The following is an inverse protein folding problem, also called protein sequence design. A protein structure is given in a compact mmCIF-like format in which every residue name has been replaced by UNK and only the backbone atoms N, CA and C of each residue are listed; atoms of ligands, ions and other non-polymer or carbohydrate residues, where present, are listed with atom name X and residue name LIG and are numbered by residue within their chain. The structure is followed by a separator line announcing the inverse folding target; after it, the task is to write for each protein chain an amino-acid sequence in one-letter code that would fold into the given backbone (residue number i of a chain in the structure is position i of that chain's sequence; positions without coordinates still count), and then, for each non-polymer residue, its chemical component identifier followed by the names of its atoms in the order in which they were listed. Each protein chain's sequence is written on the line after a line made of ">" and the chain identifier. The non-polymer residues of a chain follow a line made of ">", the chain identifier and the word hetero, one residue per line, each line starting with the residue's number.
data_IF_432706912335
#
_entry.id   IF_432706912335
#
_cell.length_a   1.000
_cell.length_b   1.000
_cell.length_c   1.000
_cell.angle_alpha   90.00
_cell.angle_beta   90.00
_cell.angle_gamma   90.00
#
_symmetry.space_group_name_H-M   'P 1'
#
loop_
_entity.id
_entity.type
_entity.pdbx_description
1 polymer ?
#
# COMPACT_ATOMS: atom_id res chain seq x y z
N UNK A 1 9.83 -9.99 -37.48
CA UNK A 1 8.75 -10.74 -36.65
C UNK A 1 8.89 -10.14 -34.89
N UNK A 2 8.08 -9.11 -34.78
CA UNK A 2 8.78 -7.93 -33.40
C UNK A 2 8.81 -8.09 -32.15
N UNK A 3 9.98 -7.83 -31.44
CA UNK A 3 10.17 -7.88 -30.19
C UNK A 3 8.96 -7.13 -29.77
N UNK A 4 8.46 -7.19 -29.17
CA UNK A 4 7.31 -7.00 -27.97
C UNK A 4 7.72 -5.96 -27.28
N UNK A 5 8.82 -4.61 -27.10
CA UNK A 5 8.89 -4.01 -26.22
C UNK A 5 7.91 -4.00 -24.81
N UNK A 6 8.59 -4.48 -23.86
CA UNK A 6 7.51 -4.86 -22.79
C UNK A 6 8.11 -3.26 -21.43
N UNK A 7 7.51 -1.83 -22.08
CA UNK A 7 7.39 -1.26 -21.05
C UNK A 7 7.07 -1.23 -19.56
N UNK A 8 8.01 -1.25 -18.43
CA UNK A 8 7.59 -1.57 -17.39
C UNK A 8 7.32 -0.26 -16.89
N UNK A 9 6.27 0.13 -16.88
CA UNK A 9 5.70 1.60 -15.72
C UNK A 9 5.83 1.73 -14.60
N UNK A 10 7.03 1.68 -13.89
CA UNK A 10 7.21 2.29 -12.60
C UNK A 10 6.34 3.15 -12.10
N UNK A 11 5.26 2.77 -11.19
CA UNK A 11 4.39 4.31 -10.66
C UNK A 11 5.49 4.72 -9.74
N UNK A 12 5.89 6.30 -10.60
CA UNK A 12 6.55 6.77 -9.50
C UNK A 12 6.13 7.32 -7.98
N UNK A 13 6.88 6.27 -7.02
CA UNK A 13 6.61 6.78 -5.94
C UNK A 13 6.89 8.64 -5.75
N UNK A 14 5.51 9.34 -5.17
CA UNK A 14 5.65 10.84 -4.81
C UNK A 14 6.46 11.09 -3.45
N UNK A 15 8.10 11.84 -4.12
CA UNK A 15 8.99 12.18 -3.78
C UNK A 15 8.27 14.13 -3.78
N UNK A 16 7.48 14.73 -2.74
CA UNK A 16 7.31 15.83 -2.54
C UNK A 16 8.49 16.49 -1.99
N UNK A 17 9.64 16.70 -2.87
CA UNK A 17 10.50 17.68 -2.42
C UNK A 17 10.39 19.28 -3.47
N UNK A 18 9.84 19.94 -2.46
CA UNK A 18 9.83 21.42 -3.07
C UNK A 18 10.92 22.22 -3.51
N UNK A 19 10.65 22.08 -4.96
CA UNK A 19 11.40 22.41 -5.94
C UNK A 19 11.57 24.46 -5.20
N UNK A 20 12.92 24.58 -4.86
CA UNK A 20 13.28 26.02 -5.45
C UNK A 20 14.59 25.70 -6.13
N UNK A 21 14.56 25.90 -7.18
CA UNK A 21 16.49 25.98 -7.95
C UNK A 21 16.58 24.75 -9.06
N UNK A 22 15.36 24.63 -10.16
CA UNK A 22 16.18 23.95 -11.33
C UNK A 22 17.25 23.31 -11.34
N UNK A 23 16.78 21.94 -10.55
CA UNK A 23 17.02 20.77 -11.78
C UNK A 23 16.68 19.81 -11.04
N UNK A 24 15.60 18.58 -12.00
CA UNK A 24 15.27 17.01 -11.91
C UNK A 24 16.01 16.31 -11.18
N UNK A 25 15.90 16.07 -10.20
CA UNK A 25 16.91 15.03 -9.35
C UNK A 25 16.48 13.40 -9.79
N UNK A 26 16.04 13.65 -10.57
CA UNK A 26 15.33 12.05 -10.97
C UNK A 26 16.60 11.13 -11.77
N UNK A 27 17.61 11.66 -12.29
CA UNK A 27 19.11 11.05 -13.08
C UNK A 27 19.77 10.75 -12.33
N UNK A 28 19.94 11.09 -10.57
CA UNK A 28 21.03 10.54 -9.63
C UNK A 28 20.46 9.58 -8.84
N UNK A 29 18.89 8.85 -8.78
CA UNK A 29 18.45 7.97 -7.90
C UNK A 29 18.98 6.79 -9.01
N UNK A 30 19.89 5.58 -8.59
CA UNK A 30 19.93 4.63 -9.25
C UNK A 30 18.53 3.76 -9.03
N UNK A 31 17.91 3.14 -9.83
CA UNK A 31 17.26 2.27 -9.46
C UNK A 31 17.43 0.99 -8.59
N UNK A 32 18.79 0.33 -8.60
CA UNK A 32 19.29 -0.64 -8.02
C UNK A 32 18.97 -0.57 -6.84
N UNK A 33 18.77 1.14 -6.51
CA UNK A 33 18.66 1.52 -4.80
C UNK A 33 17.43 1.07 -4.27
N UNK A 34 16.20 1.33 -5.39
CA UNK A 34 15.40 0.95 -4.72
C UNK A 34 14.96 -0.85 -5.28
N UNK A 35 15.44 -1.17 -5.89
CA UNK A 35 15.42 -2.40 -6.51
C UNK A 35 16.77 -3.37 -5.30
N UNK A 36 16.51 -3.41 -4.02
CA UNK A 36 17.27 -3.93 -3.52
C UNK A 36 17.14 -5.42 -4.23
N UNK A 37 18.18 -6.25 -4.39
CA UNK A 37 18.07 -7.91 -4.97
C UNK A 37 17.42 -8.36 -3.35
N UNK A 38 16.05 -8.38 -3.67
CA UNK A 38 15.45 -8.80 -2.49
C UNK A 38 15.48 -10.62 -2.64
N UNK A 39 16.55 -10.88 -1.65
CA UNK A 39 16.12 -11.95 -0.80
C UNK A 39 14.88 -11.76 0.43
N UNK A 40 13.79 -12.12 0.10
CA UNK A 40 12.57 -12.21 0.92
C UNK A 40 12.00 -11.28 1.95
N UNK A 41 11.33 -10.16 0.94
CA UNK A 41 10.61 -9.62 2.04
C UNK A 41 8.90 -9.27 1.47
N UNK A 42 9.07 -10.44 -0.02
CA UNK A 42 7.77 -10.37 -0.51
C UNK A 42 6.67 -10.51 0.71
N UNK A 43 5.69 -10.07 0.53
CA UNK A 43 4.15 -10.23 1.33
C UNK A 43 3.73 -11.85 1.13
N UNK A 44 4.53 -12.56 2.58
CA UNK A 44 3.82 -14.22 2.49
C UNK A 44 2.05 -13.96 1.69
N UNK A 45 1.81 -14.86 0.59
CA UNK A 45 0.24 -14.42 0.38
C UNK A 45 -0.42 -15.26 1.01
N UNK A 46 -1.42 -14.33 1.33
CA UNK A 46 -2.61 -14.96 2.26
C UNK A 46 -3.82 -15.35 1.23
N UNK A 47 -4.75 -16.01 1.16
CA UNK A 47 -5.81 -16.18 0.84
C UNK A 47 -6.33 -14.64 0.70
N UNK A 48 -7.18 -14.76 -0.57
CA UNK A 48 -8.69 -14.08 -1.16
C UNK A 48 -9.64 -14.65 -0.76
N UNK A 49 -10.31 -14.16 0.45
CA UNK A 49 -11.25 -14.69 1.11
C UNK A 49 -13.18 -14.25 1.30
N UNK A 50 -13.42 -13.29 0.19
CA UNK A 50 -15.00 -12.96 -0.42
C UNK A 50 -14.68 -12.20 -1.28
N UNK A 51 -15.40 -12.21 -2.63
CA UNK A 51 -15.63 -12.29 -3.58
C UNK A 51 -14.88 -12.24 -4.79
N UNK A 52 -15.31 -13.71 -5.49
CA UNK A 52 -14.43 -14.03 -6.88
C UNK A 52 -14.99 -13.21 -8.15
N UNK A 53 -15.48 -11.99 -7.92
CA UNK A 53 -16.08 -10.82 -8.69
C UNK A 53 -15.65 -9.81 -8.48
N UNK A 54 -15.71 -9.07 -9.57
CA UNK A 54 -15.00 -7.55 -9.93
C UNK A 54 -15.91 -6.83 -8.96
N UNK A 55 -14.97 -5.66 -8.09
CA UNK A 55 -15.51 -5.10 -6.69
C UNK A 55 -14.83 -3.15 -7.61
N UNK A 56 -16.20 -2.35 -7.40
CA UNK A 56 -15.56 -0.70 -8.03
C UNK A 56 -15.93 -0.22 -6.64
N UNK A 57 -14.95 0.48 -5.93
CA UNK A 57 -14.83 1.24 -4.81
C UNK A 57 -14.90 2.32 -5.34
N UNK A 58 -15.92 3.33 -5.04
CA UNK A 58 -15.79 5.06 -4.89
C UNK A 58 -14.71 5.51 -3.76
N UNK A 59 -13.70 6.14 -4.36
CA UNK A 59 -12.64 7.03 -3.57
C UNK A 59 -12.88 8.36 -3.64
N UNK A 60 -12.48 8.58 -2.20
CA UNK A 60 -12.33 9.79 -1.69
C UNK A 60 -10.93 11.03 -2.67
N UNK A 61 -11.19 12.05 -3.06
CA UNK A 61 -9.60 12.68 -3.33
C UNK A 61 -9.50 14.02 -2.58
N UNK A 62 -8.49 13.70 -1.60
CA UNK A 62 -8.12 14.32 -0.57
C UNK A 62 -6.94 14.97 -0.30
N UNK A 63 -6.29 16.32 -0.74
CA UNK A 63 -4.76 16.98 -0.96
C UNK A 63 -3.87 16.23 -1.92
N UNK A 64 -5.04 15.73 -3.28
CA UNK A 64 -3.62 14.90 -4.47
C UNK A 64 -4.10 13.60 -3.99
N UNK A 65 -4.41 12.69 -3.03
CA UNK A 65 -4.40 11.71 -3.26
C UNK A 65 -5.97 10.79 -2.84
N UNK A 66 -5.59 9.68 -3.57
CA UNK A 66 -6.98 8.77 -3.25
C UNK A 66 -7.42 7.97 -1.98
N UNK A 67 -8.31 8.00 -1.72
CA UNK A 67 -8.73 7.73 -0.30
C UNK A 67 -9.44 6.49 -0.14
N UNK A 68 -9.49 5.64 0.15
CA UNK A 68 -10.90 4.28 0.51
C UNK A 68 -10.90 4.20 1.76
N UNK A 69 -12.29 3.54 2.18
CA UNK A 69 -12.76 3.47 3.28
C UNK A 69 -12.39 1.83 3.59
N UNK A 70 -11.73 1.51 4.50
CA UNK A 70 -11.28 0.14 4.82
C UNK A 70 -11.92 -0.68 5.82
N UNK A 71 -12.06 -1.76 5.98
CA UNK A 71 -12.43 -2.45 7.68
C UNK A 71 -11.53 -3.48 7.47
N UNK A 72 -10.73 -3.04 8.88
CA UNK A 72 -9.99 -4.03 9.50
C UNK A 72 -10.65 -5.35 10.39
N UNK A 73 -9.82 -6.64 10.16
CA UNK A 73 -10.68 -7.51 11.18
C UNK A 73 -12.23 -7.35 11.57
N UNK A 74 -13.12 -7.20 10.38
CA UNK A 74 -14.50 -7.21 10.34
C UNK A 74 -14.68 -6.18 11.67
N UNK A 75 -14.38 -5.31 11.88
CA UNK A 75 -15.20 -4.83 13.10
C UNK A 75 -14.41 -2.93 12.96
N UNK A 76 -13.77 -2.95 12.31
CA UNK A 76 -12.99 -1.05 12.78
C UNK A 76 -12.78 -0.72 11.78
N UNK A 77 -12.96 0.62 11.45
CA UNK A 77 -12.98 1.44 10.57
C UNK A 77 -11.49 2.02 9.71
N UNK A 78 -11.18 2.23 8.45
CA UNK A 78 -9.98 2.91 8.75
C UNK A 78 -10.07 3.85 7.15
N UNK A 79 -9.24 5.18 7.15
CA UNK A 79 -9.42 5.48 5.83
C UNK A 79 -7.69 5.63 5.61
N UNK A 80 -7.64 4.60 4.28
CA UNK A 80 -6.53 4.76 3.26
C UNK A 80 -6.39 5.22 2.38
N UNK A 81 -5.23 5.32 2.62
CA UNK A 81 -4.45 6.17 0.61
C UNK A 81 -4.39 4.64 0.23
N UNK A 82 -4.42 4.99 -1.17
CA UNK A 82 -3.96 3.83 -2.79
C UNK A 82 -2.55 3.96 -2.63
N UNK A 83 -1.87 3.06 -2.18
CA UNK A 83 -0.66 3.24 -2.29
C UNK A 83 0.09 1.76 -3.43
N UNK A 84 0.21 1.93 -4.24
CA UNK A 84 0.49 0.81 -5.40
C UNK A 84 2.08 0.41 -4.96
N UNK A 85 3.01 1.52 -4.67
CA UNK A 85 4.13 1.79 -4.76
C UNK A 85 4.57 1.06 -3.32
N UNK A 86 3.75 1.33 -2.39
CA UNK A 86 3.97 0.47 -0.63
C UNK A 86 4.07 -0.84 -0.43
N UNK A 87 5.31 -1.40 -0.06
CA UNK A 87 5.17 -2.95 -0.34
C UNK A 87 4.43 -3.94 0.32
N UNK A 88 4.12 -2.86 1.84
CA UNK A 88 3.42 -3.44 2.70
C UNK A 88 2.04 -2.08 2.92
N UNK A 89 1.37 -2.83 3.11
CA UNK A 89 -0.08 -1.96 4.05
C UNK A 89 0.71 -1.37 5.62
N UNK A 90 0.12 -0.42 5.49
CA UNK A 90 0.65 0.34 6.80
C UNK A 90 -0.16 1.14 7.38
N UNK A 91 -0.67 1.06 8.66
CA UNK A 91 -1.28 1.29 9.46
C UNK A 91 -0.73 2.45 10.91
N UNK A 92 -1.37 3.22 11.75
CA UNK A 92 -0.67 3.72 12.29
C UNK A 92 -0.88 2.87 13.39
N UNK A 93 0.17 3.59 15.13
CA UNK A 93 0.17 2.45 16.21
C UNK A 93 -1.25 2.43 16.80
N UNK A 94 -2.18 3.62 17.10
CA UNK A 94 -3.38 3.76 17.60
C UNK A 94 -4.50 3.28 16.72
N UNK A 95 -4.47 2.88 15.25
CA UNK A 95 -5.39 2.20 14.30
C UNK A 95 -5.13 0.52 14.31
N UNK A 96 -3.70 0.41 14.88
CA UNK A 96 -3.39 -1.14 15.22
C UNK A 96 -4.25 -1.39 16.70
N UNK A 97 -3.97 -0.84 17.07
CA UNK A 97 -4.30 -1.18 18.77
C UNK A 97 -5.82 -1.10 18.78
N UNK A 98 -6.54 -0.12 18.38
CA UNK A 98 -8.24 0.01 18.40
C UNK A 98 -8.88 -1.44 16.82
N UNK A 99 -8.06 -1.68 15.62
CA UNK A 99 -8.66 -3.19 15.28
C UNK A 99 -7.66 -4.03 15.86
N UNK A 100 -7.60 -4.45 16.78
CA UNK A 100 -6.36 -5.49 17.80
C UNK A 100 -5.71 -6.35 17.46
N UNK A 101 -5.29 -5.15 16.15
CA UNK A 101 -3.22 -6.27 15.64
C UNK A 101 -2.92 -5.71 16.24
N UNK A 102 -1.36 -6.80 16.43
CA UNK A 102 -0.61 -6.90 17.30
C UNK A 102 0.52 -7.36 16.13
N UNK A 103 2.24 -6.87 16.54
CA UNK A 103 3.36 -6.85 16.41
C UNK A 103 3.44 -8.34 16.71
N UNK A 104 4.08 -9.16 15.59
CA UNK A 104 4.86 -10.00 15.57
C UNK A 104 6.23 -9.67 16.01
N UNK A 105 6.35 -10.06 17.29
CA UNK A 105 7.52 -9.47 17.88
C UNK A 105 8.86 -10.01 17.51
N UNK A 106 8.65 -11.60 16.98
CA UNK A 106 9.42 -12.80 16.40
C UNK A 106 10.12 -12.26 15.22
N UNK A 107 8.79 -11.99 14.08
CA UNK A 107 9.46 -11.28 13.07
C UNK A 107 10.27 -9.68 12.76
N UNK A 108 10.17 -8.98 13.99
CA UNK A 108 10.22 -7.16 13.92
C UNK A 108 10.97 -7.09 14.92
N UNK A 109 11.96 -5.57 14.83
CA UNK A 109 11.58 -5.06 14.03
C UNK A 109 12.18 -5.50 12.56
N UNK A 110 11.35 -4.77 11.21
CA UNK A 110 12.18 -5.25 9.80
C UNK A 110 12.61 -3.44 9.72
N UNK A 111 13.59 -3.68 8.56
CA UNK A 111 14.17 -2.14 7.73
C UNK A 111 13.24 -1.96 6.62
N UNK A 112 12.33 -0.78 6.66
CA UNK A 112 11.77 -0.54 5.29
C UNK A 112 12.75 0.37 4.50
N UNK A 113 12.89 0.60 3.06
CA UNK A 113 13.26 1.45 2.41
C UNK A 113 12.50 2.55 1.80
N UNK A 114 12.35 3.11 2.32
CA UNK A 114 11.10 4.26 2.23
C UNK A 114 11.98 5.69 0.92
N UNK A 115 11.01 6.79 0.31
CA UNK A 115 11.37 8.04 0.10
C UNK A 115 12.12 8.53 1.05
N UNK A 116 11.88 8.50 2.64
CA UNK A 116 12.20 9.69 3.44
C UNK A 116 13.56 8.96 3.75
N UNK A 117 14.20 7.72 3.60
CA UNK A 117 15.09 6.83 3.58
C UNK A 117 14.95 6.07 4.62
N UNK A 118 15.58 5.21 5.19
CA UNK A 118 15.40 3.93 6.00
C UNK A 118 14.48 4.21 7.25
N UNK A 119 13.42 3.55 7.45
CA UNK A 119 12.88 3.64 8.61
C UNK A 119 12.40 1.83 9.51
N UNK A 120 12.43 2.14 10.25
CA UNK A 120 12.45 0.46 11.53
C UNK A 120 11.05 0.65 11.46
N UNK A 121 10.13 -0.42 11.39
CA UNK A 121 8.55 -0.30 11.41
C UNK A 121 8.62 -2.21 12.08
N UNK A 122 7.05 -2.30 12.85
CA UNK A 122 7.13 -3.66 13.39
C UNK A 122 5.95 -4.18 12.25
N UNK A 123 6.47 -5.68 12.39
CA UNK A 123 5.51 -6.08 11.47
C UNK A 123 4.03 -6.98 11.97
N UNK A 124 3.00 -6.98 11.34
CA UNK A 124 1.95 -7.80 11.68
C UNK A 124 1.06 -8.10 11.08
N UNK A 125 0.10 -9.18 11.66
CA UNK A 125 -1.03 -9.65 10.55
C UNK A 125 -2.10 -9.14 10.48
N UNK A 126 -2.95 -8.49 9.92
CA UNK A 126 -4.30 -8.19 9.95
C UNK A 126 -5.06 -9.71 9.75
N UNK A 127 -6.14 -9.98 10.50
CA UNK A 127 -6.93 -11.51 10.18
C UNK A 127 -7.37 -10.68 8.93
N UNK A 128 -7.96 -10.22 8.52
CA UNK A 128 -8.61 -9.63 7.33
C UNK A 128 -9.04 -7.96 7.36
N UNK A 129 -8.93 -7.58 5.94
CA UNK A 129 -8.76 -5.90 5.37
C UNK A 129 -9.74 -6.02 4.25
N UNK A 130 -10.56 -5.07 4.56
CA UNK A 130 -11.85 -5.63 3.44
C UNK A 130 -12.17 -3.84 2.72
N UNK A 131 -12.42 -3.83 1.41
CA UNK A 131 -12.69 -2.83 1.01
C UNK A 131 -13.91 -2.71 -0.18
N UNK A 132 -14.55 -2.69 0.10
CA UNK A 132 -15.92 -2.25 -0.79
C UNK A 132 -16.60 -3.83 0.02
N UNK A 133 -16.65 -4.75 -1.25
CA UNK A 133 -16.99 -6.01 -0.96
C UNK A 133 -16.38 -7.05 -1.57
N UNK A 134 -15.05 -6.51 -1.53
CA UNK A 134 -13.91 -7.32 -1.51
C UNK A 134 -13.12 -7.52 -0.65
N UNK A 135 -12.51 -8.98 0.35
CA UNK A 135 -11.83 -8.95 1.60
C UNK A 135 -10.61 -9.73 1.15
N UNK A 136 -9.40 -9.80 1.83
CA UNK A 136 -7.98 -10.25 1.81
C UNK A 136 -7.97 -11.17 3.54
N UNK A 137 -8.02 -12.10 3.48
CA UNK A 137 -7.11 -12.51 5.06
C UNK A 137 -5.70 -12.69 4.72
N UNK A 138 -5.09 -12.94 6.05
CA UNK A 138 -3.74 -12.76 6.75
C UNK A 138 -2.86 -11.53 5.72
N UNK A 139 -3.39 -10.99 6.05
CA UNK A 139 -2.84 -9.60 4.98
C UNK A 139 -1.46 -9.26 6.00
N UNK A 140 -0.17 -9.04 5.71
CA UNK A 140 0.80 -8.44 5.79
C UNK A 140 0.88 -7.29 6.29
N UNK A 141 0.78 -6.68 7.52
CA UNK A 141 0.79 -5.09 7.48
C UNK A 141 2.28 -4.38 8.17
N UNK A 142 2.39 -2.85 8.17
CA UNK A 142 3.73 -2.61 8.91
C UNK A 142 2.70 -1.64 10.03
N UNK A 143 3.33 -1.67 11.21
CA UNK A 143 2.55 -0.40 12.29
C UNK A 143 3.61 0.33 12.11
N UNK A 144 3.38 1.63 11.38
CA UNK A 144 4.09 2.68 11.62
C UNK A 144 2.96 3.98 11.17
N UNK A 145 4.08 4.87 12.06
CA UNK A 145 3.23 6.67 12.21
C UNK A 145 3.92 7.40 11.27
N UNK A 146 3.66 7.16 9.92
CA UNK A 146 3.82 8.17 9.11
C UNK A 146 3.32 9.74 8.95
N UNK A 147 4.49 10.17 9.10
CA UNK A 147 4.87 11.75 9.52
C UNK A 147 4.04 12.48 8.64
N UNK A 148 3.19 13.56 8.54
CA UNK A 148 1.98 14.30 7.76
C UNK A 148 1.28 14.09 6.96
N UNK A 149 0.54 13.33 7.13
CA UNK A 149 -0.26 12.16 6.57
C UNK A 149 -1.59 13.96 6.69
N UNK A 150 -2.54 13.73 5.89
CA UNK A 150 -3.58 14.63 5.92
C UNK A 150 -4.65 14.21 7.22
N UNK A 151 -4.86 14.80 7.58
CA UNK A 151 -5.98 14.75 8.98
C UNK A 151 -7.10 13.96 8.78
N UNK A 152 -6.96 12.82 9.51
CA UNK A 152 -8.18 11.57 9.87
C UNK A 152 -7.72 10.32 8.71
N UNK A 153 -6.41 10.34 8.28
CA UNK A 153 -5.98 9.51 7.67
C UNK A 153 -5.28 8.16 8.05
N UNK A 154 -5.35 7.11 8.26
CA UNK A 154 -4.93 6.24 9.03
C UNK A 154 -3.64 5.24 8.32
N UNK A 155 -3.67 5.27 7.18
CA UNK A 155 -2.47 5.12 6.95
C UNK A 155 -2.13 4.98 5.30
N UNK A 156 -1.79 3.41 4.69
CA UNK A 156 -1.81 3.33 2.70
C UNK A 156 -2.20 1.79 2.95
N UNK A 157 -2.75 1.74 2.01
CA UNK A 157 -3.03 0.07 1.64
C UNK A 157 -2.02 0.18 0.58
N UNK A 158 -1.34 -1.36 0.48
CA UNK A 158 0.12 -1.33 0.03
C UNK A 158 -0.47 -2.63 -1.13
N UNK A 159 0.78 -3.11 -1.54
CA UNK A 159 1.19 -4.51 -2.16
C UNK A 159 0.03 -5.61 -1.20
N UNK A 160 1.37 -5.72 -0.58
CA UNK A 160 0.01 -6.93 0.38
C UNK A 160 -1.40 -7.32 0.87
N UNK A 161 -1.77 -6.20 0.32
CA UNK A 161 -3.39 -6.29 0.44
C UNK A 161 -3.29 -6.34 -1.62
N UNK A 162 -2.88 -5.72 -2.46
CA UNK A 162 -3.06 -5.67 -3.99
C UNK A 162 -2.60 -6.48 -4.34
N UNK A 163 -1.84 -7.68 -4.04
CA UNK A 163 -0.77 -8.12 -4.98
C UNK A 163 -1.71 -9.36 -5.84
N UNK A 164 -3.12 -9.83 -5.07
CA UNK A 164 -3.71 -10.59 -5.58
C UNK A 164 -4.99 -10.16 -6.19
N UNK A 165 -4.45 -8.73 -6.67
CA UNK A 165 -5.59 -8.00 -7.52
C UNK A 165 -5.20 -7.60 -8.85
N UNK A 166 -5.93 -7.36 -10.15
CA UNK A 166 -5.70 -6.68 -10.96
C UNK A 166 -6.48 -5.28 -10.54
N UNK A 167 -5.69 -4.72 -10.26
CA UNK A 167 -6.25 -2.71 -9.84
C UNK A 167 -6.30 -2.03 -11.02
N UNK A 168 -7.17 -1.61 -11.47
CA UNK A 168 -7.31 -0.32 -12.23
C UNK A 168 -7.92 1.15 -11.16
N UNK A 169 -7.51 2.57 -11.45
CA UNK A 169 -7.66 3.19 -10.70
C UNK A 169 -7.74 4.24 -11.82
N UNK A 170 -9.84 4.49 -11.73
CA UNK A 170 -10.46 5.66 -12.86
C UNK A 170 -10.68 6.85 -12.24
N UNK A 171 -9.78 7.59 -12.55
CA UNK A 171 -9.33 8.75 -12.04
C UNK A 171 -10.63 9.67 -12.32
N UNK A 172 -11.03 9.76 -13.64
CA UNK A 172 -12.65 10.49 -13.94
C UNK A 172 -13.53 9.99 -12.98
N UNK A 173 -13.92 9.30 -12.67
CA UNK A 173 -15.33 8.63 -12.00
C UNK A 173 -14.40 8.52 -10.55
N UNK A 174 -13.53 8.65 -9.89
CA UNK A 174 -13.43 8.80 -9.01
C UNK A 174 -13.34 7.23 -8.19
N UNK A 175 -12.89 5.74 -8.98
CA UNK A 175 -13.01 4.87 -8.62
C UNK A 175 -12.15 3.82 -8.75
N UNK A 176 -11.69 2.83 -7.77
CA UNK A 176 -10.73 1.84 -7.91
C UNK A 176 -11.77 0.85 -7.89
N UNK A 177 -11.08 -0.17 -9.42
CA UNK A 177 -11.62 -1.18 -9.51
C UNK A 177 -10.70 -2.38 -9.25
N UNK A 178 -10.90 -3.54 -8.49
CA UNK A 178 -10.47 -4.58 -7.95
C UNK A 178 -10.73 -5.84 -8.43
N UNK A 179 -10.14 -6.37 -9.01
CA UNK A 179 -10.64 -8.22 -9.90
C UNK A 179 -9.83 -8.75 -9.45
N UNK A 180 -10.00 -10.10 -8.97
CA UNK A 180 -9.34 -11.03 -8.28
C UNK A 180 -8.70 -11.72 -9.33
N UNK A 181 -7.18 -11.97 -8.67
CA UNK A 181 -6.37 -12.51 -9.55
C UNK A 181 -6.39 -14.38 -8.73
N UNK A 182 -7.33 -15.33 -9.64
CA UNK A 182 -7.36 -16.89 -9.35
C UNK A 182 -5.20 -17.04 -10.04
#
# INVERSE_FOLDING_TARGET
>A
MGTANRLFIAFMVLAIGTVVGSQAILSRFSLDQFLPTTRSLAPEAGQVTAGSEDSVISLEHLGGVWVAQVELNDFHEARLIIDTGATFTTISEDMAFEAGIRSDTANSPINLLTVGGRVQAELAVARRIRVGNIGRDDVQVVIHTIPNLPDGIDGLLGLSFFDRFLVRLDHSNQQLHLSPRT
#
